data_IF_010827923275
#
_entry.id   IF_010827923275
#
_cell.length_a   1.000
_cell.length_b   1.000
_cell.length_c   1.000
_cell.angle_alpha   90.00
_cell.angle_beta   90.00
_cell.angle_gamma   90.00
#
_symmetry.space_group_name_H-M   'P 1'
#
loop_
_entity.id
_entity.type
_entity.pdbx_description
1 polymer ?
#
# COMPACT_ATOMS: atom_id res chain seq x y z
N UNK A 1 -6.65 -11.51 17.00
CA UNK A 1 -5.26 -10.92 16.59
C UNK A 1 -5.13 -10.44 15.56
N UNK A 2 -3.90 -9.33 15.56
CA UNK A 2 -3.75 -8.35 14.51
C UNK A 2 -3.41 -8.72 13.23
N UNK A 3 -4.27 -8.55 12.27
CA UNK A 3 -3.92 -8.83 10.65
C UNK A 3 -3.85 -7.36 9.55
N UNK A 4 -3.19 -7.39 8.54
CA UNK A 4 -3.31 -6.40 7.72
C UNK A 4 -4.16 -6.70 6.48
N UNK A 5 -5.22 -6.33 6.56
CA UNK A 5 -6.23 -5.97 5.31
C UNK A 5 -6.12 -5.03 4.35
N UNK A 6 -6.57 -5.13 3.00
CA UNK A 6 -6.49 -3.94 2.39
C UNK A 6 -8.36 -3.73 1.73
N UNK A 7 -8.35 -2.44 2.21
CA UNK A 7 -9.54 -1.80 1.88
C UNK A 7 -9.41 -0.64 0.56
N UNK A 8 -10.30 -1.13 -0.44
CA UNK A 8 -10.51 -0.23 -1.71
C UNK A 8 -11.50 0.64 -1.65
N UNK A 9 -11.27 2.18 -1.34
CA UNK A 9 -11.84 3.20 -1.15
C UNK A 9 -11.49 4.55 -2.22
N UNK A 10 -12.41 5.48 -2.28
CA UNK A 10 -12.85 6.34 -3.09
C UNK A 10 -11.29 7.58 -2.47
N UNK A 11 -10.56 7.74 -3.63
CA UNK A 11 -9.07 8.60 -3.44
C UNK A 11 -9.72 9.96 -2.37
N UNK A 12 -10.52 10.70 -3.09
CA UNK A 12 -10.88 11.92 -2.61
C UNK A 12 -11.54 11.72 -0.48
N UNK A 13 -11.91 10.02 -0.56
CA UNK A 13 -12.26 10.18 1.17
C UNK A 13 -11.39 9.30 1.80
N UNK A 14 -9.99 9.22 1.03
CA UNK A 14 -8.72 8.47 2.01
C UNK A 14 -8.39 9.00 3.49
N UNK A 15 -8.12 10.16 3.20
CA UNK A 15 -7.96 10.93 4.68
C UNK A 15 -9.42 11.32 5.17
N UNK A 16 -10.58 11.60 4.87
CA UNK A 16 -11.55 11.17 6.00
C UNK A 16 -11.49 9.66 6.71
N UNK A 17 -11.16 8.74 5.78
CA UNK A 17 -11.70 7.15 6.55
C UNK A 17 -10.55 7.38 7.33
N UNK A 18 -8.75 7.50 7.30
CA UNK A 18 -7.91 7.85 7.80
C UNK A 18 -8.11 8.12 9.30
N UNK A 19 -8.80 9.66 9.55
CA UNK A 19 -9.02 9.89 10.19
C UNK A 19 -9.77 9.37 11.67
N UNK A 20 -11.02 8.31 10.66
CA UNK A 20 -12.34 7.90 11.55
C UNK A 20 -11.43 6.57 11.94
N UNK A 21 -10.46 5.35 11.45
CA UNK A 21 -10.09 4.38 11.52
C UNK A 21 -9.04 4.72 12.78
N UNK A 22 -8.32 5.53 12.60
CA UNK A 22 -7.55 6.09 13.34
C UNK A 22 -7.72 6.38 15.06
N UNK A 23 -9.45 6.95 14.87
CA UNK A 23 -9.82 6.44 16.29
C UNK A 23 -10.20 5.85 16.75
N UNK A 24 -10.11 4.68 16.01
CA UNK A 24 -10.93 2.93 16.16
C UNK A 24 -9.72 2.39 16.65
N UNK A 25 -8.47 2.77 16.82
CA UNK A 25 -7.69 2.15 17.20
C UNK A 25 -6.75 1.50 16.03
N UNK A 26 -7.20 1.46 14.81
CA UNK A 26 -6.90 1.09 13.46
C UNK A 26 -5.36 1.27 13.00
N UNK A 27 -4.26 0.18 13.18
CA UNK A 27 -3.62 1.32 12.59
C UNK A 27 -3.59 1.48 10.79
N UNK A 28 -3.00 2.46 10.20
CA UNK A 28 -3.30 2.60 8.59
C UNK A 28 -1.63 2.89 7.75
N UNK A 29 -1.81 2.12 6.97
CA UNK A 29 -0.61 1.97 6.45
C UNK A 29 -0.81 2.25 4.55
N UNK A 30 -0.50 3.16 4.23
CA UNK A 30 -0.53 4.17 2.85
C UNK A 30 0.96 4.51 1.81
N UNK A 31 1.02 3.14 1.07
CA UNK A 31 2.13 3.04 0.69
C UNK A 31 2.57 4.26 -0.75
N UNK A 32 3.53 5.10 -0.33
CA UNK A 32 3.65 6.34 -1.22
C UNK A 32 5.24 5.73 -1.92
N UNK A 33 5.55 6.38 -3.65
CA UNK A 33 6.94 6.33 -3.73
C UNK A 33 7.14 7.42 -4.08
N UNK A 34 7.91 7.94 -4.61
CA UNK A 34 8.68 9.84 -4.89
C UNK A 34 8.84 9.24 -6.70
N UNK A 35 7.90 10.24 -7.34
CA UNK A 35 8.23 10.77 -8.75
C UNK A 35 9.46 11.45 -8.64
N UNK A 36 10.49 11.20 -9.26
CA UNK A 36 11.03 12.12 -9.81
C UNK A 36 10.97 12.86 -11.03
N UNK A 37 10.76 13.89 -11.27
CA UNK A 37 10.64 14.49 -12.59
C UNK A 37 11.65 15.18 -13.33
N UNK A 38 12.19 15.65 -14.00
CA UNK A 38 12.94 16.34 -14.28
C UNK A 38 12.49 18.00 -14.91
N UNK A 39 12.61 19.01 -14.42
CA UNK A 39 12.63 20.40 -14.62
C UNK A 39 12.52 20.34 -16.22
N UNK A 40 12.04 20.96 -17.16
CA UNK A 40 12.23 21.59 -18.48
C UNK A 40 12.62 22.85 -18.70
N UNK A 41 12.80 23.77 -17.72
CA UNK A 41 12.65 25.41 -17.87
C UNK A 41 14.97 24.85 -16.61
N UNK A 42 15.09 24.24 -16.07
CA UNK A 42 16.29 24.47 -15.39
C UNK A 42 16.97 22.39 -15.15
N UNK A 43 17.80 22.74 -15.09
CA UNK A 43 18.94 21.07 -14.49
C UNK A 43 18.45 20.91 -13.25
N UNK A 44 17.32 21.27 -13.06
CA UNK A 44 16.86 20.60 -11.18
C UNK A 44 15.78 19.12 -11.57
N UNK A 45 15.68 18.85 -10.64
CA UNK A 45 14.31 17.59 -10.35
C UNK A 45 13.18 17.83 -9.62
N UNK A 46 11.86 17.71 -10.11
CA UNK A 46 10.80 17.69 -9.05
C UNK A 46 10.80 16.70 -8.67
N UNK A 47 10.95 16.47 -7.09
CA UNK A 47 10.39 15.43 -6.37
C UNK A 47 8.67 15.42 -6.21
N UNK A 48 8.07 14.72 -6.29
CA UNK A 48 6.45 14.50 -6.24
C UNK A 48 6.63 13.16 -5.33
N UNK A 49 6.04 12.90 -3.99
CA UNK A 49 5.26 11.94 -3.44
C UNK A 49 4.10 11.64 -3.73
N UNK A 50 3.94 10.30 -4.78
CA UNK A 50 2.45 9.78 -5.16
C UNK A 50 2.11 8.64 -4.02
N UNK A 51 0.96 8.29 -4.23
CA UNK A 51 0.32 7.26 -3.64
C UNK A 51 0.73 5.82 -4.41
N UNK A 52 1.33 5.08 -4.32
CA UNK A 52 1.52 3.69 -5.13
C UNK A 52 0.70 3.19 -5.98
N UNK A 53 -0.34 2.79 -4.76
CA UNK A 53 -1.83 2.43 -4.85
C UNK A 53 -2.98 3.38 -4.54
N UNK A 54 -2.90 4.07 -5.94
CA UNK A 54 -4.19 4.81 -5.48
C UNK A 54 -5.32 4.10 -5.35
N UNK A 55 -6.49 4.80 -4.32
CA UNK A 55 -8.01 4.03 -4.02
C UNK A 55 -7.11 2.91 -2.86
N UNK A 56 -6.46 2.04 -2.41
CA UNK A 56 -5.88 0.99 -1.68
C UNK A 56 -5.22 1.78 -0.19
N UNK A 57 -6.10 1.31 0.82
CA UNK A 57 -5.69 1.72 1.83
C UNK A 57 -5.53 0.11 2.88
N UNK A 58 -3.80 0.11 3.22
CA UNK A 58 -3.42 -0.96 4.67
C UNK A 58 -4.19 -0.65 5.86
N UNK A 59 -4.79 -1.88 6.35
CA UNK A 59 -5.45 -1.44 7.67
C UNK A 59 -5.06 -2.50 8.46
N UNK A 60 -4.02 -2.19 9.52
CA UNK A 60 -3.85 -3.21 10.66
C UNK A 60 -4.66 -3.69 11.81
N UNK A 61 -5.60 -4.41 12.18
CA UNK A 61 -6.52 -3.89 13.41
C UNK A 61 -7.29 -5.87 13.43
N UNK A 62 -7.49 -5.83 14.55
CA UNK A 62 -8.09 -7.28 15.41
C UNK A 62 -9.94 -7.02 14.94
N UNK A 63 -10.11 -8.14 14.05
CA UNK A 63 -11.71 -8.23 13.75
C UNK A 63 -12.59 -8.60 14.98
N UNK A 64 -12.15 -9.29 15.95
CA UNK A 64 -12.69 -8.80 17.09
C UNK A 64 -13.02 -8.03 18.08
N UNK A 65 -12.42 -6.97 17.57
CA UNK A 65 -12.20 -5.45 18.59
C UNK A 65 -13.04 -4.60 17.19
N UNK A 66 -12.56 -4.64 15.95
CA UNK A 66 -13.25 -3.64 15.10
C UNK A 66 -13.36 -5.04 14.24
N UNK A 67 -14.92 -4.88 13.89
CA UNK A 67 -15.96 -5.71 12.54
C UNK A 67 -15.48 -4.35 11.84
N UNK A 68 -14.96 -5.26 10.36
CA UNK A 68 -14.79 -5.42 9.05
C UNK A 68 -16.37 -4.03 8.62
N UNK A 69 -17.22 -4.41 8.79
CA UNK A 69 -18.38 -3.80 8.55
C UNK A 69 -18.49 -2.53 9.07
N UNK A 70 -18.19 -2.28 10.37
CA UNK A 70 -17.58 -0.86 11.18
C UNK A 70 -17.14 0.21 9.57
N UNK A 71 -16.19 -0.37 9.05
CA UNK A 71 -15.15 0.50 8.23
C UNK A 71 -15.71 0.05 6.93
N UNK A 72 -16.02 -0.95 6.77
CA UNK A 72 -16.95 -0.22 5.30
C UNK A 72 -18.49 0.35 5.34
N UNK A 73 -18.97 0.93 6.56
CA UNK A 73 -19.72 1.72 6.46
C UNK A 73 -19.53 2.87 6.61
N UNK A 74 -17.85 3.71 6.46
CA UNK A 74 -17.45 5.02 6.06
C UNK A 74 -18.03 5.62 5.14
N UNK A 75 -18.34 6.09 4.70
CA UNK A 75 -18.27 6.93 3.36
C UNK A 75 -17.25 6.93 2.81
N UNK A 76 -17.34 6.47 1.54
CA UNK A 76 -16.05 6.04 0.70
C UNK A 76 -15.33 4.96 0.41
N UNK A 77 -15.88 4.54 2.05
CA UNK A 77 -14.92 2.93 1.83
C UNK A 77 -15.89 2.17 0.84
N UNK A 78 -15.10 1.61 0.25
CA UNK A 78 -16.08 0.27 -0.78
C UNK A 78 -16.45 -1.17 -0.29
N UNK A 79 -15.35 -1.13 0.13
CA UNK A 79 -15.27 -3.05 0.29
C UNK A 79 -13.56 -3.18 0.81
N UNK A 80 -13.11 -4.21 1.84
CA UNK A 80 -12.48 -5.02 1.49
C UNK A 80 -12.21 -5.96 0.39
N UNK A 81 -11.15 -5.63 -0.18
CA UNK A 81 -10.22 -6.95 -1.29
C UNK A 81 -10.54 -8.41 -0.66
N UNK A 82 -11.34 -8.82 -1.40
CA UNK A 82 -11.11 -10.29 -0.82
C UNK A 82 -11.03 -10.96 -2.28
N UNK A 83 -10.19 -12.14 -1.79
CA UNK A 83 -10.41 -13.52 -2.94
C UNK A 83 -11.28 -14.43 -2.55
N UNK A 84 -12.34 -14.50 -3.29
CA UNK A 84 -13.49 -15.34 -3.11
C UNK A 84 -14.14 -14.69 -1.83
N UNK A 85 -14.14 -15.60 -1.19
CA UNK A 85 -15.49 -15.11 0.16
C UNK A 85 -15.16 -14.31 1.37
N UNK A 86 -13.78 -14.22 1.44
CA UNK A 86 -12.77 -14.36 2.49
C UNK A 86 -12.20 -12.52 2.34
N UNK A 87 -11.77 -11.94 3.43
CA UNK A 87 -10.95 -10.93 2.80
C UNK A 87 -9.84 -11.22 2.83
N UNK A 88 -8.79 -10.44 2.03
CA UNK A 88 -7.53 -10.30 1.71
C UNK A 88 -6.90 -10.20 2.93
N UNK A 89 -5.96 -11.19 3.34
CA UNK A 89 -5.02 -10.60 4.99
C UNK A 89 -3.37 -10.92 4.43
N UNK A 90 -2.98 -9.49 4.13
CA UNK A 90 -1.96 -9.16 3.60
C UNK A 90 -0.59 -9.61 4.67
N UNK A 91 -0.15 -10.59 4.81
CA UNK A 91 1.50 -10.86 5.43
C UNK A 91 2.28 -9.53 5.32
N UNK A 92 2.56 -9.79 7.06
CA UNK A 92 3.65 -8.39 7.01
C UNK A 92 4.75 -8.44 6.30
N UNK A 93 5.36 -9.16 5.36
CA UNK A 93 6.16 -9.28 4.84
C UNK A 93 6.26 -7.96 3.98
N UNK A 94 4.81 -8.42 3.30
CA UNK A 94 4.48 -7.52 2.11
C UNK A 94 4.78 -5.75 2.46
N UNK A 95 4.20 -5.64 4.02
CA UNK A 95 4.03 -4.45 4.11
C UNK A 95 5.52 -3.64 3.81
N UNK A 96 5.96 -4.58 4.78
CA UNK A 96 7.90 -4.11 5.47
C UNK A 96 8.67 -4.61 3.50
N UNK A 97 8.12 -4.81 2.84
CA UNK A 97 9.11 -5.00 1.35
C UNK A 97 8.55 -4.14 0.52
N UNK A 98 7.21 -3.35 0.48
CA UNK A 98 6.74 -1.77 0.41
C UNK A 98 7.58 -1.08 1.06
N UNK A 99 7.69 -0.66 2.17
CA UNK A 99 8.50 0.29 2.84
C UNK A 99 9.95 0.09 2.69
N UNK A 100 10.50 -0.73 2.42
CA UNK A 100 11.69 -1.17 2.08
C UNK A 100 11.94 -0.86 0.76
N UNK A 101 11.16 -0.94 -0.41
CA UNK A 101 11.14 -0.50 -1.59
C UNK A 101 11.09 0.76 -1.53
N UNK A 102 10.19 1.79 -0.76
CA UNK A 102 10.56 3.25 -0.69
C UNK A 102 11.48 3.63 -0.27
N UNK A 103 12.08 3.18 0.96
CA UNK A 103 13.67 3.39 1.50
C UNK A 103 14.38 3.52 0.31
N UNK A 104 14.55 2.33 -0.20
CA UNK A 104 15.31 2.10 -1.09
C UNK A 104 15.51 3.64 -2.21
N UNK A 105 14.37 3.94 -2.87
CA UNK A 105 13.58 4.55 -3.75
C UNK A 105 14.44 6.12 -3.59
N UNK A 106 14.64 6.48 -2.43
CA UNK A 106 14.82 7.70 -1.62
C UNK A 106 16.32 8.00 -1.40
N UNK A 107 16.87 6.85 -0.79
CA UNK A 107 18.07 6.61 -0.35
C UNK A 107 18.58 5.58 -0.93
N UNK A 108 19.38 5.79 -2.32
CA UNK A 108 19.76 4.75 -3.34
C UNK A 108 21.57 4.23 -2.10
N UNK A 109 21.80 4.89 -1.84
CA UNK A 109 23.36 5.11 -1.19
C UNK A 109 23.36 4.58 0.15
N UNK A 110 22.41 4.55 0.94
CA UNK A 110 22.05 3.74 2.39
C UNK A 110 21.89 2.34 2.30
N UNK A 111 22.45 2.06 1.95
CA UNK A 111 21.49 0.01 1.28
C UNK A 111 22.03 -0.85 2.54
N UNK A 112 21.05 -1.59 3.15
CA UNK A 112 21.11 -3.16 3.26
C UNK A 112 21.06 -3.95 5.15
N UNK A 113 20.46 -2.94 5.93
CA UNK A 113 20.30 -3.65 7.30
C UNK A 113 18.90 -4.18 7.58
N UNK A 114 17.80 -3.38 6.94
CA UNK A 114 16.10 -3.61 7.48
C UNK A 114 15.70 -4.57 6.69
N UNK A 115 16.29 -4.64 5.21
CA UNK A 115 15.69 -5.32 4.06
C UNK A 115 16.15 -7.16 3.90
N UNK A 116 16.93 -7.71 4.91
CA UNK A 116 17.87 -8.52 4.74
C UNK A 116 17.41 -9.88 5.12
N UNK A 117 15.76 -9.85 4.93
CA UNK A 117 14.98 -10.62 5.33
C UNK A 117 13.79 -10.63 4.65
N UNK A 118 13.60 -9.97 3.90
CA UNK A 118 12.25 -10.19 2.73
C UNK A 118 12.91 -10.60 1.25
N UNK A 119 12.31 -11.69 0.78
CA UNK A 119 12.13 -12.75 -0.57
C UNK A 119 12.38 -11.08 -1.48
N UNK A 120 13.86 -11.48 -2.04
CA UNK A 120 14.28 -10.62 -2.97
C UNK A 120 13.09 -10.53 -4.63
N UNK A 121 12.58 -11.75 -4.73
CA UNK A 121 11.36 -11.77 -6.04
C UNK A 121 10.16 -11.16 -5.11
N UNK A 122 10.45 -10.92 -4.31
CA UNK A 122 9.11 -9.99 -3.69
C UNK A 122 9.73 -8.56 -3.87
N UNK A 123 10.28 -8.11 -3.55
CA UNK A 123 10.67 -6.87 -3.58
C UNK A 123 11.03 -6.49 -4.87
N UNK A 124 11.61 -6.63 -5.84
CA UNK A 124 11.17 -7.07 -7.02
C UNK A 124 10.75 -6.41 -7.39
N UNK A 125 9.37 -7.01 -7.39
CA UNK A 125 7.95 -7.02 -7.68
C UNK A 125 7.31 -5.95 -7.55
N UNK A 126 7.30 -5.44 -6.35
CA UNK A 126 7.21 -4.28 -5.75
C UNK A 126 7.74 -3.28 -6.45
N UNK A 127 9.12 -3.30 -6.79
CA UNK A 127 9.58 -2.11 -7.55
C UNK A 127 9.42 -2.18 -8.60
N UNK A 128 9.53 -3.06 -9.73
CA UNK A 128 8.21 -2.87 -10.92
C UNK A 128 6.88 -2.57 -10.55
N UNK A 129 5.92 -2.17 -9.96
CA UNK A 129 4.91 -1.98 -9.48
C UNK A 129 5.17 -0.34 -9.71
N UNK A 130 6.03 0.45 -8.92
CA UNK A 130 6.57 1.52 -8.69
C UNK A 130 6.62 2.04 -9.87
N UNK A 131 7.01 1.67 -11.05
CA UNK A 131 7.35 1.77 -12.36
C UNK A 131 6.10 2.15 -13.12
N UNK A 132 5.21 1.61 -13.03
CA UNK A 132 4.38 0.74 -13.70
C UNK A 132 3.79 2.59 -13.90
N UNK A 133 3.13 3.08 -15.03
CA UNK A 133 2.64 4.89 -14.92
C UNK A 133 0.69 5.14 -14.88
N UNK A 134 0.62 3.88 -15.87
CA UNK A 134 -1.00 3.21 -15.59
C UNK A 134 -1.27 3.26 -14.22
N UNK A 135 -2.56 4.13 -13.30
CA UNK A 135 -2.85 3.38 -12.13
C UNK A 135 -3.57 1.94 -12.35
N UNK A 136 -4.03 2.00 -13.34
CA UNK A 136 -4.96 0.96 -13.89
C UNK A 136 -4.19 -0.37 -13.38
N UNK A 137 -3.46 -0.86 -14.47
CA UNK A 137 -2.69 -1.30 -15.11
C UNK A 137 -1.66 -1.84 -13.61
N UNK A 138 -1.35 -0.72 -12.79
CA UNK A 138 -0.71 -1.04 -11.75
C UNK A 138 -1.24 -1.23 -10.61
N UNK A 139 -2.59 -1.42 -10.81
CA UNK A 139 -3.72 -2.14 -8.94
C UNK A 139 -3.90 -3.25 -9.84
N UNK A 140 -4.03 -4.17 -11.24
CA UNK A 140 -4.13 -4.88 -11.87
C UNK A 140 -3.14 -6.34 -11.56
N UNK A 141 -1.73 -5.22 -11.44
CA UNK A 141 -0.31 -5.82 -11.31
C UNK A 141 -0.47 -6.35 -9.44
N UNK A 142 -1.21 -5.47 -8.41
CA UNK A 142 -1.13 -5.25 -7.39
C UNK A 142 -2.00 -6.44 -7.44
N UNK A 143 -2.82 -6.36 -7.56
CA UNK A 143 -3.82 -7.68 -6.81
C UNK A 143 -3.44 -9.35 -7.30
N UNK A 144 -2.88 -9.11 -8.76
CA UNK A 144 -1.91 -10.39 -9.07
C UNK A 144 -0.71 -10.93 -8.38
N UNK A 145 -0.24 -9.93 -7.47
CA UNK A 145 0.68 -10.16 -6.43
C UNK A 145 0.09 -10.27 -5.00
N UNK A 146 -1.16 -9.93 -4.67
CA UNK A 146 -1.59 -10.10 -3.62
C UNK A 146 -2.29 -11.73 -3.48
N UNK A 147 -3.32 -11.94 -4.71
CA UNK A 147 -3.25 -13.33 -5.06
C UNK A 147 -2.15 -14.48 -5.18
N UNK A 148 -1.25 -14.29 -5.65
CA UNK A 148 0.11 -15.05 -5.46
C UNK A 148 1.06 -15.33 -4.45
N UNK A 149 0.44 -14.78 -3.04
CA UNK A 149 0.81 -14.68 -2.05
C UNK A 149 -0.36 -15.65 -1.04
N UNK A 150 -1.08 -16.33 -1.47
CA UNK A 150 -2.48 -17.18 -0.88
C UNK A 150 -2.06 -18.51 -1.71
N UNK A 151 -0.95 -19.08 -2.47
CA UNK A 151 -0.97 -20.02 -3.19
C UNK A 151 0.56 -20.95 -2.69
#
# INVERSE_FOLDING_TARGET
MYEWYVLYCNNQDVERITRRVEGLNVEVFCPRYIKVTPRKDCRAVRQEEKVLFPNYLFLCFDVNITHTSTITSIPGAHGFVSFGSTPCTVPKSVITAIECARLMALNPDEDAIECRNIAPDLLAKIQELSLIRSPLQRQVAFSKLLQNQYH
#
